data_IF_862500099811
#
_entry.id   IF_862500099811
#
_cell.length_a   1.000
_cell.length_b   1.000
_cell.length_c   1.000
_cell.angle_alpha   90.00
_cell.angle_beta   90.00
_cell.angle_gamma   90.00
#
_symmetry.space_group_name_H-M   'P 1'
#
loop_
_entity.id
_entity.type
_entity.pdbx_description
1 polymer ?
#
# COMPACT_ATOMS: atom_id res chain seq x y z
N UNK A 1 -17.93 -20.33 -22.64
CA UNK A 1 -18.13 -20.64 -23.87
C UNK A 1 -17.34 -19.46 -24.57
N UNK A 2 -16.97 -20.00 -25.83
CA UNK A 2 -16.14 -19.49 -27.06
C UNK A 2 -17.52 -18.12 -27.30
N UNK A 3 -16.96 -17.11 -27.43
CA UNK A 3 -17.12 -15.73 -28.33
C UNK A 3 -18.23 -16.18 -29.74
N UNK A 4 -17.81 -17.21 -30.04
CA UNK A 4 -18.30 -17.83 -31.08
C UNK A 4 -19.53 -18.91 -31.05
N UNK A 5 -19.75 -19.95 -30.15
CA UNK A 5 -20.72 -20.31 -29.67
C UNK A 5 -21.94 -19.38 -29.45
N UNK A 6 -21.75 -18.35 -28.32
CA UNK A 6 -22.61 -16.94 -27.91
C UNK A 6 -23.32 -16.56 -29.53
N UNK A 7 -22.61 -16.42 -30.20
CA UNK A 7 -22.91 -15.57 -31.97
C UNK A 7 -23.56 -16.65 -32.23
N UNK A 8 -23.49 -18.13 -32.96
CA UNK A 8 -24.35 -18.81 -33.07
C UNK A 8 -25.46 -19.26 -32.50
N UNK A 9 -25.48 -19.42 -31.06
CA UNK A 9 -27.07 -19.64 -30.71
C UNK A 9 -28.00 -18.77 -30.64
N UNK A 10 -27.26 -17.17 -31.01
CA UNK A 10 -27.78 -15.91 -30.73
C UNK A 10 -28.28 -16.16 -32.32
N UNK A 11 -28.19 -16.23 -33.62
CA UNK A 11 -28.06 -15.74 -34.28
C UNK A 11 -28.96 -17.59 -34.93
N UNK A 12 -29.05 -18.38 -34.25
CA UNK A 12 -30.04 -19.80 -34.42
C UNK A 12 -31.32 -19.20 -33.79
N UNK A 13 -31.67 -18.02 -32.94
CA UNK A 13 -32.66 -17.24 -32.24
C UNK A 13 -33.12 -16.44 -33.28
N UNK A 14 -32.28 -15.82 -33.25
CA UNK A 14 -33.10 -14.61 -35.13
C UNK A 14 -33.29 -15.66 -36.03
N UNK A 15 -32.68 -16.39 -36.14
CA UNK A 15 -33.39 -17.28 -37.81
C UNK A 15 -34.42 -17.76 -37.55
N UNK A 16 -34.81 -18.42 -36.26
CA UNK A 16 -36.22 -18.95 -35.77
C UNK A 16 -37.20 -18.11 -35.21
N UNK A 17 -37.02 -16.35 -34.84
CA UNK A 17 -38.31 -15.69 -35.01
C UNK A 17 -38.23 -14.79 -36.54
N UNK A 18 -37.53 -14.96 -37.69
CA UNK A 18 -37.93 -14.07 -38.53
C UNK A 18 -38.94 -15.33 -39.24
N UNK A 19 -37.58 -17.04 -39.74
CA UNK A 19 -38.34 -17.68 -40.43
C UNK A 19 -39.10 -18.91 -39.35
N UNK A 20 -40.20 -18.79 -39.16
CA UNK A 20 -40.89 -19.20 -38.36
C UNK A 20 -40.80 -21.01 -38.62
N UNK A 21 -40.71 -21.45 -37.25
CA UNK A 21 -40.34 -23.24 -38.01
C UNK A 21 -40.85 -23.79 -38.88
N UNK A 22 -39.97 -23.84 -40.19
CA UNK A 22 -39.87 -24.56 -41.17
C UNK A 22 -39.28 -23.84 -42.54
N UNK A 23 -39.18 -22.97 -42.89
CA UNK A 23 -39.19 -21.98 -43.65
C UNK A 23 -37.59 -21.35 -43.73
N UNK A 24 -36.48 -22.28 -43.53
CA UNK A 24 -34.89 -21.57 -43.68
C UNK A 24 -34.36 -21.90 -45.11
N UNK A 25 -34.14 -20.42 -45.63
CA UNK A 25 -33.89 -20.68 -46.83
C UNK A 25 -32.69 -21.17 -46.93
N UNK A 26 -32.19 -22.11 -47.79
CA UNK A 26 -31.45 -22.99 -48.29
C UNK A 26 -30.53 -21.85 -49.13
N UNK A 27 -29.27 -22.46 -48.98
CA UNK A 27 -28.42 -21.33 -49.86
C UNK A 27 -28.20 -20.78 -51.29
N UNK A 28 -28.86 -21.90 -51.93
CA UNK A 28 -29.52 -22.31 -52.94
C UNK A 28 -30.45 -21.58 -53.49
N UNK A 29 -32.04 -21.05 -52.57
CA UNK A 29 -32.62 -20.72 -52.75
C UNK A 29 -32.90 -19.07 -53.13
N UNK A 30 -34.02 -18.90 -54.51
CA UNK A 30 -33.76 -17.75 -54.98
C UNK A 30 -34.66 -16.66 -53.66
N UNK A 31 -33.72 -15.27 -53.50
CA UNK A 31 -34.66 -14.63 -52.36
C UNK A 31 -36.02 -14.46 -52.84
N UNK A 32 -36.50 -14.72 -51.57
CA UNK A 32 -38.19 -14.66 -51.28
C UNK A 32 -38.75 -13.01 -52.13
N UNK A 33 -39.33 -13.21 -53.03
CA UNK A 33 -39.96 -11.48 -53.46
C UNK A 33 -40.27 -10.95 -52.71
N UNK A 34 -41.06 -11.00 -51.35
CA UNK A 34 -41.57 -10.08 -50.84
C UNK A 34 -40.61 -10.25 -49.29
N UNK A 35 -39.66 -8.76 -49.03
CA UNK A 35 -38.97 -9.02 -48.05
C UNK A 35 -39.80 -8.51 -46.35
N UNK A 36 -39.15 -9.09 -45.82
CA UNK A 36 -40.43 -9.46 -44.71
C UNK A 36 -40.38 -7.60 -43.72
N UNK A 37 -39.35 -7.02 -44.39
CA UNK A 37 -39.44 -5.26 -44.09
C UNK A 37 -40.81 -4.82 -45.08
N UNK A 38 -40.94 -5.10 -46.29
CA UNK A 38 -42.38 -5.00 -47.32
C UNK A 38 -43.64 -5.09 -46.63
N UNK A 39 -43.25 -6.51 -46.06
CA UNK A 39 -44.76 -7.18 -45.42
C UNK A 39 -45.08 -6.15 -44.40
N UNK A 40 -43.99 -5.98 -43.42
CA UNK A 40 -44.33 -5.11 -42.58
C UNK A 40 -44.79 -3.82 -42.57
N UNK A 41 -43.69 -2.68 -43.62
CA UNK A 41 -44.65 -2.16 -43.86
C UNK A 41 -45.80 -1.87 -44.61
N UNK A 42 -46.22 -3.26 -45.06
CA UNK A 42 -47.81 -2.68 -45.59
C UNK A 42 -48.65 -3.21 -44.97
N UNK A 43 -48.54 -3.93 -43.93
CA UNK A 43 -48.83 -4.37 -42.18
C UNK A 43 -48.97 -2.88 -41.64
N UNK A 44 -48.34 -1.81 -41.28
CA UNK A 44 -48.23 -0.71 -40.99
C UNK A 44 -49.05 -0.08 -41.49
N UNK A 45 -48.88 0.48 -42.84
CA UNK A 45 -49.50 1.23 -43.40
C UNK A 45 -50.96 1.19 -43.67
N UNK A 46 -51.64 -0.28 -43.55
CA UNK A 46 -53.01 -0.88 -43.09
C UNK A 46 -53.55 -0.74 -42.11
N UNK A 47 -52.57 -0.68 -41.39
CA UNK A 47 -52.93 -0.28 -39.80
C UNK A 47 -53.00 1.03 -39.61
N UNK A 48 -51.79 2.02 -40.12
CA UNK A 48 -52.05 3.45 -39.90
C UNK A 48 -53.19 3.96 -41.03
N UNK A 49 -53.55 3.78 -42.08
CA UNK A 49 -54.71 3.71 -42.62
C UNK A 49 -55.94 3.50 -42.27
N UNK A 50 -56.40 2.54 -41.28
CA UNK A 50 -57.19 2.19 -40.72
C UNK A 50 -57.79 2.76 -39.24
N UNK A 51 -56.07 3.56 -38.58
CA UNK A 51 -56.49 4.38 -37.16
C UNK A 51 -57.03 5.83 -37.92
N UNK A 52 -56.63 6.20 -39.28
CA UNK A 52 -56.47 8.05 -40.40
C UNK A 52 -57.99 7.98 -39.96
N UNK A 53 -58.84 7.48 -39.27
CA UNK A 53 -60.25 8.09 -39.47
C UNK A 53 -60.80 7.86 -37.91
N UNK A 54 -60.18 7.37 -37.14
CA UNK A 54 -60.33 7.13 -35.19
C UNK A 54 -59.13 8.19 -34.55
N UNK A 55 -59.34 9.24 -34.27
CA UNK A 55 -58.64 10.22 -33.58
C UNK A 55 -58.77 9.55 -32.21
N UNK A 56 -59.43 9.05 -31.41
CA UNK A 56 -59.52 8.70 -30.08
C UNK A 56 -58.44 7.37 -30.00
N UNK A 57 -58.41 6.47 -31.37
CA UNK A 57 -57.27 4.94 -31.10
C UNK A 57 -56.30 5.78 -31.76
N UNK A 58 -56.36 6.56 -32.13
CA UNK A 58 -54.76 7.58 -32.74
C UNK A 58 -54.07 7.84 -31.34
N UNK A 59 -54.59 8.87 -30.52
CA UNK A 59 -54.08 9.06 -29.52
C UNK A 59 -53.55 7.88 -28.23
N UNK A 60 -54.65 6.63 -28.43
CA UNK A 60 -53.88 5.91 -27.20
C UNK A 60 -52.63 5.08 -28.16
N UNK A 61 -52.40 5.01 -29.30
CA UNK A 61 -51.31 4.25 -30.27
C UNK A 61 -50.45 5.28 -29.92
N UNK A 62 -50.18 6.79 -29.62
CA UNK A 62 -49.00 7.28 -29.66
C UNK A 62 -48.81 7.51 -28.36
N UNK A 63 -49.77 7.36 -26.99
CA UNK A 63 -49.28 6.69 -25.69
C UNK A 63 -48.80 5.27 -25.08
N UNK A 64 -48.66 4.09 -26.15
CA UNK A 64 -48.59 3.13 -26.26
C UNK A 64 -46.87 3.30 -25.91
N UNK A 65 -46.42 4.01 -26.96
CA UNK A 65 -44.48 4.65 -26.74
C UNK A 65 -44.22 5.31 -25.31
N UNK A 66 -45.34 6.14 -24.83
CA UNK A 66 -44.92 6.64 -23.57
C UNK A 66 -45.36 5.90 -22.52
N UNK A 67 -46.05 4.46 -22.86
CA UNK A 67 -46.31 3.37 -21.57
C UNK A 67 -45.11 2.62 -21.63
N UNK A 68 -44.52 2.08 -22.58
CA UNK A 68 -43.38 1.55 -22.39
C UNK A 68 -42.24 2.35 -22.29
N UNK A 69 -41.92 3.59 -22.33
CA UNK A 69 -40.91 4.51 -21.32
C UNK A 69 -41.57 4.44 -19.98
N UNK A 70 -42.44 4.44 -19.17
CA UNK A 70 -42.93 4.09 -18.21
C UNK A 70 -42.75 3.08 -17.43
N UNK A 71 -43.32 1.35 -18.00
CA UNK A 71 -42.49 0.51 -17.87
C UNK A 71 -41.29 0.11 -18.06
N UNK A 72 -40.32 0.52 -18.51
CA UNK A 72 -39.14 0.51 -18.57
C UNK A 72 -38.31 0.17 -17.33
N UNK A 73 -37.78 -0.55 -16.46
CA UNK A 73 -37.29 -0.82 -15.45
C UNK A 73 -36.21 -0.12 -14.62
N UNK A 74 -35.49 1.09 -16.08
CA UNK A 74 -34.36 1.89 -15.75
C UNK A 74 -35.53 3.42 -15.64
N UNK A 75 -36.79 3.01 -15.74
CA UNK A 75 -37.02 5.02 -15.56
C UNK A 75 -37.42 5.41 -14.14
N UNK A 76 -36.61 6.11 -14.20
CA UNK A 76 -36.67 6.80 -12.81
C UNK A 76 -37.29 7.62 -12.67
N UNK A 77 -38.13 7.72 -11.62
CA UNK A 77 -39.18 8.85 -10.98
C UNK A 77 -38.05 9.80 -10.29
N UNK A 78 -37.59 11.04 -11.02
CA UNK A 78 -36.45 11.49 -10.88
C UNK A 78 -36.76 12.10 -9.65
N UNK A 79 -37.97 12.90 -9.23
CA UNK A 79 -38.19 13.18 -7.86
C UNK A 79 -38.22 12.68 -6.75
N UNK A 80 -38.97 11.08 -6.60
CA UNK A 80 -39.01 10.03 -5.42
C UNK A 80 -37.01 10.44 -4.78
N UNK A 81 -36.64 10.19 -6.18
CA UNK A 81 -34.72 10.30 -5.74
C UNK A 81 -34.27 11.54 -5.10
N UNK A 82 -35.00 12.68 -5.12
CA UNK A 82 -33.74 13.91 -5.14
C UNK A 82 -34.05 13.98 -3.17
N UNK A 83 -35.19 13.57 -2.71
CA UNK A 83 -35.59 13.76 -1.33
C UNK A 83 -34.38 12.08 -1.00
N UNK A 84 -34.40 10.98 -1.58
CA UNK A 84 -33.31 9.77 -1.05
C UNK A 84 -31.93 10.17 -1.25
N UNK A 85 -31.65 10.80 -2.53
CA UNK A 85 -30.40 10.84 -2.39
C UNK A 85 -30.07 12.28 -1.38
N UNK A 86 -31.19 13.40 -1.12
CA UNK A 86 -30.59 13.96 0.01
C UNK A 86 -29.96 13.93 1.57
N UNK A 87 -31.48 12.91 1.50
CA UNK A 87 -31.26 11.76 2.99
C UNK A 87 -29.47 11.25 3.35
N UNK A 88 -29.46 10.39 1.87
CA UNK A 88 -28.15 9.64 1.38
C UNK A 88 -26.67 10.93 2.18
N UNK A 89 -27.11 11.80 1.48
CA UNK A 89 -25.44 12.61 1.64
C UNK A 89 -25.65 13.37 2.85
N UNK A 90 -26.43 13.65 3.33
CA UNK A 90 -26.68 14.00 5.02
C UNK A 90 -26.04 12.80 5.56
N UNK A 91 -26.92 11.30 5.68
CA UNK A 91 -25.86 10.33 6.15
C UNK A 91 -24.73 10.35 5.89
N UNK A 92 -24.15 10.65 4.92
CA UNK A 92 -22.59 10.25 4.83
C UNK A 92 -21.52 11.30 5.02
N UNK A 93 -23.00 12.62 5.18
CA UNK A 93 -21.90 13.81 5.78
C UNK A 93 -20.51 13.53 6.49
N UNK A 94 -20.77 13.15 7.63
CA UNK A 94 -19.43 13.16 8.96
C UNK A 94 -18.35 11.81 8.16
N UNK A 95 -18.78 10.94 7.42
CA UNK A 95 -17.88 10.29 6.36
C UNK A 95 -17.41 11.39 5.55
N UNK A 96 -17.59 11.42 4.67
CA UNK A 96 -17.20 12.84 3.86
C UNK A 96 -16.26 13.94 4.57
N UNK A 97 -16.95 14.38 5.42
CA UNK A 97 -16.08 15.46 6.44
C UNK A 97 -14.77 14.49 6.79
N UNK A 98 -14.65 13.43 7.40
CA UNK A 98 -13.80 13.04 7.72
C UNK A 98 -12.63 12.78 6.90
N UNK A 99 -13.09 11.84 5.97
CA UNK A 99 -11.85 12.32 4.59
C UNK A 99 -11.46 13.25 3.85
N UNK A 100 -12.36 14.21 3.72
CA UNK A 100 -11.99 15.53 3.67
C UNK A 100 -10.65 15.82 4.50
N UNK A 101 -10.94 15.58 5.85
CA UNK A 101 -9.76 16.09 6.84
C UNK A 101 -8.59 15.29 6.82
N UNK A 102 -8.43 13.95 6.51
CA UNK A 102 -7.81 13.25 6.43
C UNK A 102 -6.68 13.51 4.97
N UNK A 103 -7.82 13.39 3.90
CA UNK A 103 -6.81 14.28 2.67
C UNK A 103 -6.31 15.68 3.03
N UNK A 104 -6.59 16.48 3.75
CA UNK A 104 -6.13 17.41 3.74
C UNK A 104 -4.85 17.56 5.02
N UNK A 105 -5.09 16.63 5.64
CA UNK A 105 -4.04 16.37 6.61
C UNK A 105 -2.72 15.31 5.90
N UNK A 106 -3.01 14.88 4.38
CA UNK A 106 -2.00 13.96 3.80
C UNK A 106 -1.32 15.42 2.99
N UNK A 107 -2.19 16.15 2.59
CA UNK A 107 -1.69 17.54 1.44
C UNK A 107 -0.69 18.34 2.22
N UNK A 108 -1.04 18.45 3.64
CA UNK A 108 -0.17 19.18 4.52
C UNK A 108 1.49 18.34 4.81
N UNK A 109 1.41 16.78 4.43
CA UNK A 109 2.27 15.74 5.15
C UNK A 109 3.53 15.36 3.74
N UNK A 110 2.58 15.64 2.59
CA UNK A 110 2.97 15.91 1.00
C UNK A 110 4.66 16.33 1.25
N UNK A 111 4.76 17.80 1.31
CA UNK A 111 5.94 18.29 1.29
C UNK A 111 6.76 17.91 2.31
N UNK A 112 6.87 16.92 3.88
CA UNK A 112 7.80 16.73 4.77
C UNK A 112 8.49 15.17 3.71
N UNK A 113 8.11 14.55 3.07
CA UNK A 113 8.14 12.97 1.72
C UNK A 113 9.04 13.71 0.75
N UNK A 114 8.68 14.86 0.39
CA UNK A 114 9.45 15.74 -0.81
C UNK A 114 10.98 16.26 -0.29
N UNK A 115 10.88 16.28 0.82
CA UNK A 115 12.34 17.03 1.55
C UNK A 115 13.61 16.45 1.52
N UNK A 116 14.28 17.00 1.24
CA UNK A 116 15.78 16.63 0.47
C UNK A 116 16.62 15.70 1.90
N UNK A 117 16.07 16.22 2.90
CA UNK A 117 16.46 15.08 4.41
C UNK A 117 16.17 13.63 4.33
N UNK A 118 15.03 13.25 3.79
CA UNK A 118 15.09 11.72 3.35
C UNK A 118 15.75 11.10 2.11
N UNK A 119 15.96 12.04 1.55
CA UNK A 119 17.33 11.40 -0.14
C UNK A 119 18.66 11.93 0.59
N UNK A 120 19.10 12.56 1.30
CA UNK A 120 20.16 12.40 1.72
C UNK A 120 20.59 11.26 2.90
N UNK A 121 19.59 10.85 3.17
CA UNK A 121 19.74 9.38 4.28
C UNK A 121 20.79 8.25 4.05
N UNK A 122 21.09 7.89 2.72
CA UNK A 122 21.75 6.80 2.62
C UNK A 122 22.80 7.67 2.50
N UNK A 123 23.34 8.58 1.91
CA UNK A 123 24.44 9.56 2.18
C UNK A 123 25.12 9.45 3.50
N UNK A 124 24.02 10.12 4.45
CA UNK A 124 24.26 9.92 5.88
C UNK A 124 24.46 8.55 6.68
N UNK A 125 23.90 7.48 6.16
CA UNK A 125 23.84 5.85 6.98
C UNK A 125 25.74 5.58 6.47
N UNK A 126 25.70 5.65 4.99
CA UNK A 126 27.49 5.51 5.31
C UNK A 126 28.70 6.06 5.79
N UNK A 127 28.50 7.42 5.86
CA UNK A 127 29.27 8.26 6.62
C UNK A 127 28.88 7.49 8.05
N UNK A 128 28.07 7.80 8.57
CA UNK A 128 27.70 7.01 10.33
C UNK A 128 28.05 5.49 10.41
N UNK A 129 28.00 4.90 9.29
CA UNK A 129 28.81 3.23 9.25
C UNK A 129 30.38 3.68 9.14
N UNK A 130 31.17 4.43 8.31
CA UNK A 130 32.66 4.28 8.75
C UNK A 130 32.76 5.01 9.88
N UNK A 131 31.86 6.38 10.33
CA UNK A 131 32.31 6.83 11.54
C UNK A 131 32.41 5.52 12.84
N UNK A 132 31.38 4.47 12.58
CA UNK A 132 31.13 3.47 14.04
C UNK A 132 32.03 2.32 13.84
N UNK A 133 32.75 1.94 12.06
CA UNK A 133 33.88 1.25 12.03
C UNK A 133 34.80 1.49 12.56
N UNK A 134 35.07 3.70 12.34
CA UNK A 134 36.62 3.89 13.09
C UNK A 134 36.54 3.95 14.50
N UNK A 135 35.19 4.48 15.41
CA UNK A 135 35.28 4.14 16.61
C UNK A 135 35.03 3.07 17.05
N UNK A 136 34.93 1.95 16.47
CA UNK A 136 35.39 0.25 17.17
C UNK A 136 36.57 0.23 17.01
N UNK A 137 37.72 0.30 16.00
CA UNK A 137 38.77 0.35 16.12
C UNK A 137 39.82 1.17 17.18
N UNK A 138 39.09 2.24 17.58
CA UNK A 138 39.59 3.13 18.36
C UNK A 138 39.53 2.76 19.83
N UNK A 139 38.39 2.35 20.08
CA UNK A 139 38.01 1.17 20.83
C UNK A 139 38.45 0.31 21.38
N UNK A 140 38.93 -0.53 20.58
CA UNK A 140 39.77 -1.97 20.71
C UNK A 140 41.38 -1.32 21.00
N UNK A 141 41.83 -0.75 20.28
CA UNK A 141 43.43 0.06 20.67
C UNK A 141 43.61 0.97 22.23
N UNK A 142 42.33 1.19 22.22
CA UNK A 142 42.28 2.34 23.93
C UNK A 142 42.15 1.28 24.77
N UNK A 143 41.48 -0.07 24.60
CA UNK A 143 41.17 -1.08 25.46
C UNK A 143 42.84 -1.85 25.42
N UNK A 144 43.65 -2.30 24.49
CA UNK A 144 44.47 -2.54 24.34
C UNK A 144 45.63 -2.09 25.15
N UNK A 145 45.80 -0.14 24.87
CA UNK A 145 46.88 0.26 25.52
C UNK A 145 46.47 0.49 27.23
N UNK A 146 45.06 0.10 27.22
CA UNK A 146 45.04 0.56 28.88
C UNK A 146 45.28 -1.19 29.47
N UNK A 147 45.47 -2.27 28.74
CA UNK A 147 45.88 -3.57 29.31
C UNK A 147 47.54 -3.30 29.31
N UNK A 148 48.23 -2.95 28.74
CA UNK A 148 49.37 -2.51 28.76
C UNK A 148 50.18 -1.40 30.03
N UNK A 149 48.78 -0.55 29.76
CA UNK A 149 49.15 -0.07 31.53
C UNK A 149 49.38 -0.36 32.50
N UNK A 150 48.22 -1.37 32.43
CA UNK A 150 48.01 -2.16 33.79
C UNK A 150 49.23 -2.68 34.31
N UNK A 151 49.66 -3.59 32.84
CA UNK A 151 50.41 -4.46 33.02
C UNK A 151 51.99 -3.91 33.55
N UNK A 152 52.05 -2.65 32.82
CA UNK A 152 53.59 -2.09 33.22
C UNK A 152 53.37 -1.34 34.51
N UNK A 153 52.14 -0.78 35.23
CA UNK A 153 51.99 -0.51 36.49
C UNK A 153 51.87 -1.63 37.31
N UNK A 154 51.30 -3.51 37.22
CA UNK A 154 51.85 -4.37 37.95
C UNK A 154 53.23 -4.71 38.26
N UNK A 155 54.22 -4.98 37.02
CA UNK A 155 55.50 -4.64 37.01
C UNK A 155 56.25 -3.90 38.07
N UNK A 156 55.78 -2.59 37.89
CA UNK A 156 55.94 -1.37 38.97
C UNK A 156 56.40 -1.84 40.24
N UNK A 157 54.20 -1.88 40.75
CA UNK A 157 54.53 -2.52 41.54
C UNK A 157 55.16 -3.63 42.34
N UNK A 158 55.48 -4.47 41.42
CA UNK A 158 56.35 -5.64 42.08
C UNK A 158 57.69 -5.33 42.24
N UNK A 159 58.34 -4.97 41.61
CA UNK A 159 59.47 -4.19 41.51
C UNK A 159 59.90 -3.42 42.87
N UNK A 160 58.93 -2.08 43.07
CA UNK A 160 58.84 -1.30 44.34
C UNK A 160 58.76 -2.56 45.84
N UNK A 161 57.44 -3.38 45.15
CA UNK A 161 57.41 -4.74 46.56
C UNK A 161 59.04 -5.09 46.87
N UNK A 162 59.61 -6.02 45.44
CA UNK A 162 60.90 -6.57 45.91
C UNK A 162 61.87 -5.72 46.63
N UNK A 163 62.20 -4.51 46.20
CA UNK A 163 62.50 -3.01 46.46
C UNK A 163 62.65 -3.18 48.29
N UNK A 164 61.13 -3.18 48.39
CA UNK A 164 61.08 -2.62 50.44
C UNK A 164 61.28 -4.04 50.29
N UNK A 165 61.45 -4.77 50.16
CA UNK A 165 61.61 -6.18 50.56
C UNK A 165 63.08 -6.22 51.20
N UNK A 166 63.90 -5.96 50.01
CA UNK A 166 65.10 -5.85 50.17
C UNK A 166 66.03 -4.61 51.25
N UNK A 167 65.36 -3.66 51.20
CA UNK A 167 65.81 -2.70 52.12
C UNK A 167 65.04 -2.87 53.57
N UNK A 168 64.36 -3.50 53.94
CA UNK A 168 63.87 -4.26 54.81
C UNK A 168 64.91 -5.04 55.84
N UNK A 169 65.02 -5.90 54.87
CA UNK A 169 66.19 -7.60 54.92
C UNK A 169 67.79 -6.48 55.20
N UNK A 170 67.95 -5.64 54.38
CA UNK A 170 69.49 -5.13 54.49
C UNK A 170 69.30 -4.17 55.79
N UNK A 171 68.19 -3.64 55.84
CA UNK A 171 67.97 -2.96 57.39
C UNK A 171 68.04 -3.54 58.56
N UNK A 172 67.45 -5.04 58.23
CA UNK A 172 67.81 -5.91 59.42
C UNK A 172 69.23 -6.41 59.35
N UNK A 173 70.00 -6.45 58.32
CA UNK A 173 71.22 -6.57 58.87
C UNK A 173 72.22 -5.97 58.84
N UNK A 174 71.85 -4.55 58.71
CA UNK A 174 73.18 -3.83 59.35
C UNK A 174 72.58 -3.59 60.84
N UNK A 175 71.56 -3.60 61.51
CA UNK A 175 71.08 -3.48 63.00
C UNK A 175 71.49 -4.87 63.71
N UNK A 176 72.01 -5.63 62.86
CA UNK A 176 72.12 -6.87 63.63
C UNK A 176 73.72 -6.67 63.55
N UNK A 177 74.36 -5.91 62.34
CA UNK A 177 76.12 -5.98 62.31
C UNK A 177 76.36 -5.03 63.50
N UNK A 178 75.60 -4.05 63.95
CA UNK A 178 75.80 -2.82 64.57
C UNK A 178 75.40 -3.22 65.79
N UNK A 179 74.28 -4.16 66.32
CA UNK A 179 73.94 -4.64 67.79
C UNK A 179 75.69 -5.49 67.98
N UNK A 180 76.02 -5.97 66.95
CA UNK A 180 77.50 -6.62 67.16
C UNK A 180 78.49 -5.95 67.61
N UNK A 181 78.12 -4.87 67.15
CA UNK A 181 79.51 -3.87 67.70
C UNK A 181 79.15 -3.12 68.86
N UNK A 182 78.05 -2.59 69.48
CA UNK A 182 77.99 -2.21 70.66
C UNK A 182 78.79 -2.95 71.63
N UNK A 183 79.67 -2.45 72.16
CA UNK A 183 80.69 -3.25 72.93
C UNK A 183 79.71 -3.28 74.49
N UNK A 184 80.06 -4.56 75.09
CA UNK A 184 79.74 -5.12 76.26
C UNK A 184 79.79 -3.70 77.26
N UNK A 185 79.55 -2.93 77.93
CA UNK A 185 79.84 -1.89 79.19
C UNK A 185 80.31 -3.48 80.63
N UNK A 186 81.41 -3.16 80.61
CA UNK A 186 82.07 -3.58 81.61
C UNK A 186 81.13 -3.35 83.15
N UNK A 187 80.48 -4.11 83.90
CA UNK A 187 80.25 -3.81 84.84
C UNK A 187 81.19 -4.30 85.72
N UNK A 188 82.35 -3.25 86.36
CA UNK A 188 83.10 -3.12 87.80
C UNK A 188 81.95 -2.60 88.60
#
# INVERSE_FOLDING_TARGET
MSNIELLEERVAELENQVFSHGNKPQIDDPPTENSVVDSLLHAYTLISSSYSGREKANAVVKRIGELDSYLDPNFENSDLQMEARAELILTLEPELRGNAHLLTKLEELLPVLESERFRSVPEATHKLNNLTLAYTKLHDESEELTSEICDVIAKYNSVINNISRSLIILDATVTAAENAAIPVKQLD
#
